data_IF_889168550115
#
_entry.id   IF_889168550115
#
_cell.length_a   1.000
_cell.length_b   1.000
_cell.length_c   1.000
_cell.angle_alpha   90.00
_cell.angle_beta   90.00
_cell.angle_gamma   90.00
#
_symmetry.space_group_name_H-M   'P 1'
#
loop_
_entity.id
_entity.type
_entity.pdbx_description
1 polymer ?
#
# COMPACT_ATOMS: atom_id res chain seq x y z
N UNK A 1 0.39 -29.00 5.67
CA UNK A 1 -0.01 -28.07 4.60
C UNK A 1 0.69 -26.92 4.19
N UNK A 2 0.54 -26.36 3.35
CA UNK A 2 1.20 -25.31 2.94
C UNK A 2 0.86 -23.67 3.91
N UNK A 3 1.30 -23.09 4.80
CA UNK A 3 1.12 -21.49 5.43
C UNK A 3 0.35 -20.65 4.48
N UNK A 4 -0.83 -20.21 4.44
CA UNK A 4 -1.29 -19.21 3.41
C UNK A 4 -0.55 -17.69 4.16
N UNK A 5 0.33 -17.05 2.93
CA UNK A 5 0.73 -15.70 2.92
C UNK A 5 -0.43 -14.59 2.87
N UNK A 6 -0.36 -13.53 3.51
CA UNK A 6 -1.30 -12.46 3.17
C UNK A 6 -0.27 -11.33 3.03
N UNK A 7 -0.08 -10.74 2.02
CA UNK A 7 0.10 -9.01 2.10
C UNK A 7 -0.91 -8.40 2.36
N UNK A 8 -0.22 -7.20 3.17
CA UNK A 8 -0.68 -6.07 3.83
C UNK A 8 -0.22 -4.76 2.61
N UNK A 9 -0.83 -4.09 2.39
CA UNK A 9 -0.62 -2.47 1.96
C UNK A 9 -1.28 -1.79 2.60
N UNK A 10 -1.25 -1.24 3.79
CA UNK A 10 -1.61 -0.04 4.20
C UNK A 10 -1.37 1.26 3.20
N UNK A 11 -1.82 2.23 3.68
CA UNK A 11 -2.14 3.28 2.58
C UNK A 11 -3.50 4.26 2.92
N UNK A 12 -2.81 5.89 2.47
CA UNK A 12 -4.04 6.77 2.35
C UNK A 12 -4.93 6.36 1.20
N UNK A 13 -4.26 6.08 0.25
CA UNK A 13 -5.01 5.91 -1.47
C UNK A 13 -5.86 6.70 -1.62
N UNK A 14 -5.35 8.15 -1.78
CA UNK A 14 -5.82 9.67 -2.27
C UNK A 14 -5.40 10.51 -3.04
N UNK A 15 -5.58 9.56 -4.61
CA UNK A 15 -5.93 8.41 -4.77
C UNK A 15 -4.93 7.56 -4.75
N UNK A 16 -5.90 6.11 -4.61
CA UNK A 16 -4.91 4.53 -5.22
C UNK A 16 -4.45 4.84 -6.50
N UNK A 17 -3.40 4.22 -6.84
CA UNK A 17 -2.59 4.64 -8.26
C UNK A 17 -1.53 3.27 -9.19
N UNK A 18 -1.41 3.25 -10.01
CA UNK A 18 -0.77 1.93 -10.54
C UNK A 18 0.80 1.56 -9.74
N UNK A 19 1.38 2.75 -9.09
CA UNK A 19 2.48 2.39 -8.53
C UNK A 19 2.34 1.75 -6.94
N UNK A 20 1.20 1.86 -6.54
CA UNK A 20 0.96 0.80 -5.17
C UNK A 20 0.24 -0.50 -6.00
N UNK A 21 0.06 -0.28 -7.01
CA UNK A 21 -0.32 -2.37 -7.17
C UNK A 21 1.36 -2.79 -7.71
N UNK A 22 2.14 -2.02 -8.13
CA UNK A 22 3.15 -2.46 -8.97
C UNK A 22 3.79 -3.18 -7.50
N UNK A 23 3.84 -2.47 -6.57
CA UNK A 23 4.72 -2.60 -5.58
C UNK A 23 3.90 -4.04 -4.67
N UNK A 24 2.71 -4.13 -4.39
CA UNK A 24 1.84 -4.88 -3.86
C UNK A 24 2.18 -6.41 -5.16
N UNK A 25 2.50 -6.05 -6.37
CA UNK A 25 2.62 -7.45 -7.60
C UNK A 25 4.02 -7.44 -7.35
N UNK A 26 5.07 -6.57 -7.27
CA UNK A 26 6.26 -6.88 -6.70
C UNK A 26 6.42 -7.99 -5.63
N UNK A 27 5.91 -7.22 -4.47
CA UNK A 27 5.83 -8.54 -2.91
C UNK A 27 5.60 -9.84 -3.42
N UNK A 28 4.00 -9.85 -3.98
CA UNK A 28 3.32 -11.17 -4.26
C UNK A 28 4.14 -12.25 -4.92
N UNK A 29 4.76 -11.32 -6.36
CA UNK A 29 5.64 -12.32 -7.22
C UNK A 29 6.97 -12.80 -6.34
N UNK A 30 7.65 -12.10 -5.18
CA UNK A 30 8.74 -12.19 -5.01
C UNK A 30 8.37 -13.47 -3.54
N UNK A 31 7.56 -13.42 -3.02
CA UNK A 31 7.26 -14.36 -1.41
C UNK A 31 6.17 -14.68 -1.65
N UNK A 32 5.68 -15.21 -2.99
CA UNK A 32 4.73 -16.27 -3.23
C UNK A 32 3.29 -16.10 -2.50
N UNK A 33 2.92 -14.74 -2.34
CA UNK A 33 1.80 -14.56 -1.29
C UNK A 33 0.89 -15.01 -1.86
N UNK A 34 -0.56 -16.03 -1.38
CA UNK A 34 -1.62 -16.26 -1.53
C UNK A 34 -2.88 -15.73 -1.92
N UNK A 35 -2.86 -14.16 -0.79
CA UNK A 35 -3.55 -12.92 -0.82
C UNK A 35 -2.80 -11.72 -0.65
N UNK A 36 -2.70 -10.48 -1.22
CA UNK A 36 -3.37 -9.06 -0.81
C UNK A 36 -4.51 -8.61 -0.54
N UNK A 37 -4.38 -8.34 0.88
CA UNK A 37 -5.38 -6.81 1.38
C UNK A 37 -4.51 -5.78 1.38
N UNK A 38 -5.65 -4.71 0.80
CA UNK A 38 -5.30 -2.97 0.97
C UNK A 38 -6.11 -2.49 1.89
N UNK A 39 -5.34 -1.79 3.13
CA UNK A 39 -6.02 -1.27 4.28
C UNK A 39 -5.77 0.59 3.67
N UNK A 40 -7.06 1.15 3.30
CA UNK A 40 -7.24 2.30 3.57
C UNK A 40 -6.88 2.80 4.76
N UNK A 41 -6.14 3.68 5.14
CA UNK A 41 -6.08 4.38 6.84
C UNK A 41 -7.23 5.44 6.85
N UNK A 42 -7.59 5.33 7.97
CA UNK A 42 -8.65 6.37 8.84
C UNK A 42 -7.98 8.18 8.65
N UNK A 43 -6.95 7.85 9.12
CA UNK A 43 -6.27 9.00 9.36
C UNK A 43 -4.63 8.55 9.99
N UNK A 44 -3.87 8.94 8.95
CA UNK A 44 -2.12 8.23 8.66
C UNK A 44 -1.41 9.68 9.78
N UNK A 45 -1.16 9.00 11.12
CA UNK A 45 -0.01 9.90 11.81
C UNK A 45 0.78 10.61 11.49
N UNK A 46 1.59 10.14 10.48
CA UNK A 46 3.04 10.66 9.96
C UNK A 46 2.50 11.62 8.90
N UNK A 47 1.28 11.94 8.82
CA UNK A 47 0.79 12.55 7.52
C UNK A 47 0.32 14.24 8.14
N UNK A 48 0.94 15.44 7.43
CA UNK A 48 1.09 16.64 7.42
C UNK A 48 -0.33 17.21 7.15
N UNK A 49 -0.73 16.88 6.08
CA UNK A 49 -2.14 17.22 5.59
C UNK A 49 -3.06 16.73 5.90
N UNK A 50 -4.62 16.79 5.69
CA UNK A 50 -5.45 15.98 5.80
C UNK A 50 -5.92 15.34 4.32
N UNK A 51 -6.44 14.14 4.15
CA UNK A 51 -6.58 13.46 2.81
C UNK A 51 -8.02 14.78 2.08
N UNK A 52 -7.94 14.58 0.70
CA UNK A 52 -8.41 15.31 -0.28
C UNK A 52 -9.55 14.48 -0.41
N UNK A 53 -10.01 13.13 -0.25
CA UNK A 53 -10.91 12.67 -0.75
C UNK A 53 -11.35 12.01 1.02
N UNK A 54 -12.44 11.95 1.12
CA UNK A 54 -13.24 11.13 2.21
C UNK A 54 -12.46 9.62 2.30
N UNK A 55 -12.81 8.97 3.61
CA UNK A 55 -12.30 7.70 3.71
C UNK A 55 -13.24 6.56 2.99
N UNK A 56 -14.78 7.06 2.29
CA UNK A 56 -15.50 6.36 1.60
C UNK A 56 -15.05 5.87 0.26
N UNK A 57 -14.61 7.45 -0.46
CA UNK A 57 -14.25 6.99 -1.37
C UNK A 57 -12.98 6.80 -2.05
N UNK A 58 -12.27 6.84 -0.60
CA UNK A 58 -10.28 6.29 -0.50
C UNK A 58 -10.58 4.72 -0.80
N UNK A 59 -11.66 4.26 -0.18
CA UNK A 59 -12.29 2.84 0.35
C UNK A 59 -12.80 2.24 -1.42
N UNK A 60 -13.28 3.24 -1.60
CA UNK A 60 -14.18 2.56 -3.07
C UNK A 60 -13.26 2.82 -3.60
N UNK A 61 -12.17 3.65 -4.38
CA UNK A 61 -11.26 3.90 -5.20
C UNK A 61 -10.22 2.54 -5.20
N UNK A 62 -9.73 1.98 -4.10
CA UNK A 62 -9.37 1.09 -3.57
C UNK A 62 -9.80 -0.04 -4.25
N UNK A 63 -11.17 -0.75 -3.85
CA UNK A 63 -12.06 -1.68 -4.50
C UNK A 63 -11.95 -1.57 -5.72
N UNK A 64 -12.13 -0.45 -6.43
CA UNK A 64 -12.30 -0.71 -7.86
C UNK A 64 -10.81 -1.06 -8.83
N UNK A 65 -9.84 -0.23 -7.86
CA UNK A 65 -8.55 -0.47 -8.50
C UNK A 65 -7.94 -2.42 -8.49
N UNK A 66 -8.57 -3.16 -7.55
CA UNK A 66 -7.94 -4.59 -7.00
C UNK A 66 -9.69 -5.51 -8.08
N UNK A 67 -10.88 -4.68 -8.36
CA UNK A 67 -11.72 -5.39 -8.61
C UNK A 67 -11.20 -6.86 -9.91
N UNK A 68 -10.65 -7.06 -10.39
CA UNK A 68 -9.92 -7.66 -11.74
C UNK A 68 -8.90 -8.71 -11.03
N UNK A 69 -8.62 -8.63 -9.37
CA UNK A 69 -7.76 -9.43 -9.24
C UNK A 69 -8.23 -10.64 -8.14
N UNK A 70 -8.03 -11.40 -8.46
CA UNK A 70 -9.46 -12.78 -7.94
C UNK A 70 -9.00 -12.98 -6.22
N UNK A 71 -7.33 -12.62 -6.01
CA UNK A 71 -6.83 -12.74 -4.86
C UNK A 71 -6.77 -11.34 -3.54
N UNK A 72 -7.17 -10.57 -4.61
CA UNK A 72 -7.21 -9.04 -3.79
C UNK A 72 -8.31 -8.80 -3.38
N UNK A 73 -8.02 -7.99 -1.63
CA UNK A 73 -9.43 -7.60 -1.32
C UNK A 73 -9.17 -6.10 -0.38
N UNK A 74 -9.77 -5.33 -0.54
CA UNK A 74 -9.77 -4.55 0.52
C UNK A 74 -10.60 -4.37 1.59
N UNK A 75 -9.79 -4.15 2.94
CA UNK A 75 -10.51 -3.97 4.51
C UNK A 75 -11.05 -2.70 4.86
N UNK A 76 -11.97 -2.49 5.36
CA UNK A 76 -12.29 -1.40 5.76
C UNK A 76 -11.57 -1.31 7.63
N UNK A 77 -10.95 -2.44 8.34
CA UNK A 77 -10.78 -2.41 9.51
C UNK A 77 -10.12 -0.90 10.15
N UNK A 78 -9.00 -0.17 9.70
CA UNK A 78 -8.66 0.79 10.06
C UNK A 78 -10.28 1.88 9.84
N UNK A 79 -11.15 2.18 8.74
CA UNK A 79 -12.10 3.15 8.65
C UNK A 79 -13.46 2.73 10.09
N UNK A 80 -13.74 1.55 10.26
CA UNK A 80 -14.34 1.23 11.58
C UNK A 80 -13.71 1.57 12.54
N UNK A 81 -12.43 1.12 12.75
CA UNK A 81 -11.45 1.59 14.34
C UNK A 81 -12.27 3.01 14.34
N UNK A 82 -11.96 3.89 13.14
CA UNK A 82 -11.86 5.35 13.60
C UNK A 82 -10.39 5.84 14.16
N UNK A 83 -9.90 6.91 14.41
CA UNK A 83 -9.27 7.26 14.56
C UNK A 83 -7.93 7.33 13.79
N UNK A 84 -6.39 7.41 14.54
CA UNK A 84 -5.29 7.06 14.20
C UNK A 84 -4.74 5.67 13.43
N UNK A 85 -4.30 5.54 12.01
CA UNK A 85 -4.32 4.82 11.89
C UNK A 85 -2.79 3.76 12.14
N UNK A 86 -2.28 3.37 12.88
CA UNK A 86 -1.24 2.80 13.58
C UNK A 86 -1.22 0.88 13.30
N UNK A 87 -0.06 1.22 12.24
CA UNK A 87 0.20 -0.08 11.74
C UNK A 87 0.30 -1.32 13.10
N UNK A 88 0.43 -1.18 14.02
CA UNK A 88 0.76 -2.25 15.25
C UNK A 88 -0.67 -2.62 15.31
N UNK A 89 -1.18 -1.60 15.54
CA UNK A 89 -3.05 -1.72 16.09
C UNK A 89 -3.53 -2.93 14.39
N UNK A 90 -3.25 -2.26 13.89
CA UNK A 90 -3.61 -3.54 12.23
C UNK A 90 -3.35 -4.36 12.43
N UNK A 91 -1.90 -4.49 12.68
CA UNK A 91 -1.28 -5.76 12.78
C UNK A 91 -1.59 -7.05 13.99
N UNK A 92 -2.29 -6.60 15.29
CA UNK A 92 -3.09 -6.95 16.08
C UNK A 92 -4.51 -7.73 15.56
N UNK A 93 -5.22 -6.61 15.14
CA UNK A 93 -6.42 -6.61 14.83
C UNK A 93 -6.34 -7.85 13.91
N UNK A 94 -5.55 -8.03 12.80
CA UNK A 94 -5.03 -9.19 11.59
C UNK A 94 -5.04 -10.64 13.04
N UNK A 95 -4.09 -10.39 13.57
CA UNK A 95 -3.64 -11.45 15.03
C UNK A 95 -4.95 -11.95 15.98
N UNK A 96 -6.11 -10.65 16.07
CA UNK A 96 -7.45 -11.56 16.46
C UNK A 96 -8.10 -11.42 15.76
N UNK A 97 -7.77 -12.21 14.17
CA UNK A 97 -8.55 -12.63 13.67
C UNK A 97 -8.39 -13.68 13.10
N UNK A 98 -7.14 -14.44 14.18
CA UNK A 98 -6.62 -15.78 13.49
C UNK A 98 -5.57 -15.99 12.85
N UNK A 99 -4.80 -14.78 12.65
CA UNK A 99 -3.16 -14.95 11.58
C UNK A 99 -2.43 -14.95 12.72
N UNK A 100 -1.38 -15.20 11.86
CA UNK A 100 -0.12 -15.67 12.78
C UNK A 100 1.13 -14.82 12.40
N UNK A 101 1.54 -13.79 13.10
CA UNK A 101 2.69 -13.14 12.58
C UNK A 101 3.62 -13.58 11.37
N UNK A 102 4.07 -14.93 11.14
CA UNK A 102 4.81 -15.60 10.56
C UNK A 102 3.90 -15.90 9.23
N UNK A 103 2.40 -15.18 9.33
CA UNK A 103 1.72 -15.18 7.37
C UNK A 103 1.37 -14.16 7.50
N UNK A 104 1.53 -13.14 7.93
CA UNK A 104 1.60 -11.82 7.35
C UNK A 104 2.85 -10.99 7.02
N UNK A 105 2.94 -10.46 5.94
CA UNK A 105 3.83 -9.65 4.95
C UNK A 105 2.99 -8.20 4.67
N UNK A 106 3.80 -7.29 5.35
CA UNK A 106 3.79 -5.87 5.50
C UNK A 106 4.13 -5.23 4.54
N UNK A 107 3.45 -4.91 3.05
CA UNK A 107 3.98 -3.98 2.48
C UNK A 107 4.33 -2.45 2.44
N UNK A 108 5.95 -2.01 2.06
CA UNK A 108 5.63 -0.46 1.89
C UNK A 108 6.92 -0.18 1.23
N UNK A 109 7.03 1.05 0.84
CA UNK A 109 7.95 1.80 0.25
C UNK A 109 9.23 1.85 0.80
N UNK A 110 10.42 1.92 0.13
CA UNK A 110 11.86 2.61 1.11
C UNK A 110 11.61 3.49 1.98
N UNK A 111 10.92 5.13 1.12
CA UNK A 111 10.67 6.15 1.94
C UNK A 111 10.22 6.04 2.65
N UNK A 112 9.13 5.02 3.31
CA UNK A 112 8.41 5.22 4.51
C UNK A 112 8.95 4.04 5.73
N UNK A 113 9.92 3.43 4.98
CA UNK A 113 10.61 2.40 5.79
C UNK A 113 11.89 3.50 6.36
N UNK A 114 11.90 3.72 5.86
CA UNK A 114 13.25 4.85 6.40
C UNK A 114 13.12 5.61 7.38
N UNK A 115 11.76 6.05 8.03
CA UNK A 115 11.10 6.00 9.36
C UNK A 115 10.72 5.28 10.29
N UNK A 116 10.73 4.03 9.75
CA UNK A 116 10.25 2.78 11.05
C UNK A 116 11.17 3.20 12.21
N UNK A 117 11.69 3.92 12.39
CA UNK A 117 11.91 3.70 13.73
C UNK A 117 11.26 4.91 14.67
N UNK A 118 10.57 5.89 13.94
CA UNK A 118 9.93 6.43 14.47
C UNK A 118 7.97 5.77 14.71
N UNK A 119 7.62 4.96 14.46
CA UNK A 119 6.36 4.02 14.42
C UNK A 119 5.94 3.73 15.83
N UNK A 120 4.70 4.00 15.47
CA UNK A 120 4.02 3.48 17.65
C UNK A 120 4.38 2.21 17.31
N UNK A 121 4.93 1.82 18.38
CA UNK A 121 5.19 0.18 19.24
C UNK A 121 6.14 -0.47 18.48
N UNK A 122 7.34 1.15 17.74
CA UNK A 122 8.53 0.28 17.82
C UNK A 122 9.90 0.08 18.85
N UNK A 123 10.69 -0.91 19.05
CA UNK A 123 10.68 -1.67 17.85
C UNK A 123 9.88 -2.92 17.95
N UNK A 124 9.05 -3.22 18.82
CA UNK A 124 8.07 -4.31 18.72
C UNK A 124 6.88 -4.82 17.35
N UNK A 125 7.04 -3.51 16.94
CA UNK A 125 5.92 -3.96 15.44
C UNK A 125 6.35 -4.55 14.45
N UNK A 126 7.33 -4.74 14.54
CA UNK A 126 8.59 -5.40 14.01
C UNK A 126 8.29 -7.40 14.33
N UNK A 127 8.14 -7.33 15.42
CA UNK A 127 7.97 -8.82 15.97
C UNK A 127 6.13 -9.39 15.27
N UNK A 128 5.56 -8.24 14.69
CA UNK A 128 4.02 -8.70 14.40
C UNK A 128 3.86 -9.44 12.71
N UNK A 129 4.63 -8.97 12.12
CA UNK A 129 4.60 -9.69 10.39
C UNK A 129 6.29 -9.59 10.33
N UNK A 130 6.02 -10.32 8.67
CA UNK A 130 7.46 -9.92 8.20
C UNK A 130 7.40 -8.69 7.30
N UNK A 131 8.07 -7.71 7.20
CA UNK A 131 8.50 -6.56 5.99
C UNK A 131 8.99 -6.47 5.08
N UNK A 132 7.62 -6.45 4.41
CA UNK A 132 8.69 -5.96 2.42
C UNK A 132 8.47 -4.86 2.13
N UNK A 133 9.95 -4.45 2.55
CA UNK A 133 10.27 -3.42 1.75
C UNK A 133 10.57 -3.12 -0.24
N UNK A 134 9.88 -2.57 -0.65
CA UNK A 134 9.71 -2.32 -1.93
C UNK A 134 10.97 -0.52 -2.50
N UNK A 135 12.05 -1.45 -3.01
CA UNK A 135 12.91 -0.23 -3.70
C UNK A 135 12.61 -0.31 -5.27
N UNK A 136 12.60 1.56 -5.14
CA UNK A 136 11.89 2.27 -6.33
C UNK A 136 13.23 2.52 -6.68
N UNK A 137 14.29 1.93 -8.16
CA UNK A 137 15.02 2.77 -8.96
C UNK A 137 14.98 3.88 -8.51
N UNK A 138 16.77 4.35 -8.43
CA UNK A 138 17.12 5.84 -7.37
C UNK A 138 16.47 5.93 -5.83
N UNK A 139 15.59 4.72 -4.89
CA UNK A 139 15.23 5.19 -4.05
C UNK A 139 15.49 3.81 -3.30
N UNK A 140 16.95 3.28 -3.30
CA UNK A 140 17.43 2.48 -2.66
C UNK A 140 17.72 2.87 -0.88
N UNK A 141 16.86 1.88 -0.10
CA UNK A 141 17.48 1.90 1.32
C UNK A 141 19.15 2.48 1.51
N UNK A 142 18.97 3.59 2.24
CA UNK A 142 20.17 4.51 2.66
C UNK A 142 20.79 3.41 3.93
N UNK A 143 22.00 2.94 3.50
CA UNK A 143 22.80 2.36 4.75
C UNK A 143 22.66 2.73 5.93
N UNK A 144 22.33 4.33 6.07
CA UNK A 144 22.39 4.96 7.17
C UNK A 144 20.89 4.66 8.35
N UNK A 145 19.56 4.37 6.93
CA UNK A 145 18.55 3.84 7.89
C UNK A 145 18.44 2.06 8.17
N UNK A 146 19.35 1.52 8.09
CA UNK A 146 19.53 0.20 8.08
C UNK A 146 20.97 -0.40 9.44
N UNK A 147 21.11 0.93 9.56
CA UNK A 147 22.33 0.79 11.07
C UNK A 147 21.69 0.49 12.23
N UNK A 148 20.33 0.61 12.60
CA UNK A 148 20.08 -0.38 13.86
C UNK A 148 20.28 -1.76 13.76
N UNK A 149 20.97 -2.35 14.76
CA UNK A 149 21.13 -3.64 14.86
C UNK A 149 19.86 -4.25 14.36
N UNK A 150 18.87 -4.23 15.54
CA UNK A 150 17.21 -4.55 15.44
C UNK A 150 16.66 -5.13 13.89
N UNK A 151 17.21 -3.95 12.71
CA UNK A 151 16.85 -4.03 11.28
C UNK A 151 17.65 -4.80 10.76
N UNK A 152 19.26 -4.74 10.71
CA UNK A 152 19.91 -5.58 10.31
C UNK A 152 20.13 -6.69 10.73
N UNK A 153 19.56 -7.28 12.12
CA UNK A 153 19.68 -8.96 12.06
C UNK A 153 18.22 -9.50 11.22
N UNK A 154 17.62 -8.59 11.11
CA UNK A 154 16.20 -9.57 10.49
C UNK A 154 16.20 -9.25 9.00
N UNK A 155 17.03 -8.62 8.34
CA UNK A 155 17.43 -8.49 6.77
C UNK A 155 17.63 -9.26 6.79
N UNK A 156 17.57 -10.06 5.25
CA UNK A 156 17.32 -11.39 4.68
C UNK A 156 16.69 -11.16 3.49
N UNK A 157 17.44 -11.90 1.94
CA UNK A 157 16.66 -11.79 1.02
C UNK A 157 15.14 -12.71 0.86
N UNK A 158 14.44 -12.30 -0.28
CA UNK A 158 13.18 -12.58 0.22
C UNK A 158 13.70 -14.64 -0.05
N UNK A 159 12.73 -15.31 0.25
CA UNK A 159 13.11 -17.06 0.27
C UNK A 159 12.56 -17.56 -1.10
N UNK A 160 12.96 -18.49 -1.25
CA UNK A 160 12.56 -19.55 -2.12
C UNK A 160 11.08 -19.55 -2.13
N UNK A 161 10.17 -20.06 -3.25
CA UNK A 161 8.97 -19.97 -2.96
C UNK A 161 8.44 -21.45 -1.99
N UNK A 162 9.41 -22.25 -1.95
CA UNK A 162 8.82 -23.37 -0.96
C UNK A 162 9.64 -23.35 0.47
N UNK A 163 9.78 -22.26 0.65
CA UNK A 163 10.92 -22.11 1.82
C UNK A 163 9.23 -21.91 3.28
N UNK A 164 9.49 -22.48 4.03
CA UNK A 164 8.75 -21.94 4.95
C UNK A 164 9.22 -21.19 6.19
N UNK A 165 8.73 -20.13 6.43
CA UNK A 165 8.92 -18.92 7.17
C UNK A 165 9.09 -19.79 9.08
N UNK A 166 9.67 -20.06 9.75
CA UNK A 166 9.46 -20.97 11.16
C UNK A 166 10.78 -19.74 11.77
N UNK A 167 10.43 -18.90 12.81
CA UNK A 167 11.62 -17.90 13.45
C UNK A 167 10.99 -16.84 13.77
N UNK A 168 11.90 -15.62 13.96
CA UNK A 168 11.52 -14.39 14.36
C UNK A 168 10.97 -13.80 12.82
N UNK A 169 10.67 -12.57 13.08
CA UNK A 169 10.13 -11.98 11.74
C UNK A 169 11.41 -11.19 11.11
N UNK A 170 11.27 -11.10 9.60
CA UNK A 170 12.10 -10.64 9.05
C UNK A 170 11.81 -9.62 7.84
N UNK A 171 12.87 -9.09 7.51
CA UNK A 171 12.45 -7.75 6.62
C UNK A 171 12.99 -7.96 5.48
N UNK A 172 12.09 -7.94 4.16
CA UNK A 172 12.87 -8.46 2.99
C UNK A 172 12.75 -6.83 2.16
N UNK A 173 14.01 -7.45 1.17
CA UNK A 173 13.98 -6.04 0.70
C UNK A 173 13.73 -6.33 -0.85
N UNK A 174 12.85 -6.00 -1.34
CA UNK A 174 12.60 -6.09 -2.87
C UNK A 174 12.37 -5.07 -4.26
N UNK A 175 13.98 -5.30 -4.71
CA UNK A 175 13.52 -4.49 -5.30
C UNK A 175 13.18 -4.62 -7.31
N UNK A 176 12.00 -3.33 -7.20
CA UNK A 176 11.04 -3.32 -8.49
C UNK A 176 11.05 -2.31 -9.08
N UNK A 177 10.75 -2.66 -10.65
CA UNK A 177 10.53 -1.60 -11.53
C UNK A 177 8.95 -1.25 -11.24
N UNK A 178 8.98 -0.43 -10.17
CA UNK A 178 7.47 0.54 -9.86
C UNK A 178 7.52 1.52 -10.82
N UNK A 179 6.04 2.17 -11.52
CA UNK A 179 5.82 2.92 -12.34
C UNK A 179 5.87 4.26 -11.48
N UNK A 180 6.74 5.36 -11.68
CA UNK A 180 7.14 6.51 -11.03
C UNK A 180 5.96 7.28 -10.67
N UNK A 181 4.77 6.86 -10.06
CA UNK A 181 3.70 8.24 -9.89
C UNK A 181 3.11 8.26 -8.19
N UNK A 182 2.71 9.37 -8.30
CA UNK A 182 2.27 9.39 -6.57
C UNK A 182 0.88 10.18 -6.91
N UNK A 183 0.29 10.09 -5.40
CA UNK A 183 -1.21 10.33 -5.24
C UNK A 183 -0.92 12.02 -5.41
N UNK A 184 -0.30 12.65 -5.26
CA UNK A 184 0.34 14.15 -5.33
C UNK A 184 0.05 14.46 -6.81
N UNK A 185 1.16 13.97 -7.39
CA UNK A 185 1.28 14.22 -8.84
C UNK A 185 -0.37 14.14 -9.63
N UNK A 186 -0.91 12.87 -9.44
CA UNK A 186 -2.14 12.34 -10.04
C UNK A 186 -3.58 13.80 -9.33
N UNK A 187 -3.07 13.82 -8.32
CA UNK A 187 -3.66 15.33 -7.85
C UNK A 187 -3.41 16.72 -8.53
N UNK A 188 -2.52 16.91 -8.90
CA UNK A 188 -1.91 18.20 -9.62
C UNK A 188 -2.50 17.73 -11.46
N UNK A 189 -2.26 17.23 -11.52
CA UNK A 189 -3.13 16.43 -13.09
C UNK A 189 -4.66 17.25 -12.93
N UNK A 190 -5.16 16.38 -12.47
CA UNK A 190 -6.59 16.44 -12.18
C UNK A 190 -6.87 18.36 -12.20
N UNK A 191 -6.33 18.96 -11.11
CA UNK A 191 -6.51 20.41 -10.75
C UNK A 191 -6.40 21.09 -12.11
N UNK A 192 -5.36 20.98 -12.73
CA UNK A 192 -4.70 21.10 -14.32
C UNK A 192 -5.75 20.92 -15.55
N UNK A 193 -6.65 19.94 -15.29
CA UNK A 193 -7.76 19.48 -16.44
C UNK A 193 -6.59 18.59 -17.43
N UNK A 194 -5.59 17.75 -16.46
CA UNK A 194 -4.28 17.01 -17.48
C UNK A 194 -4.98 15.48 -17.14
N UNK A 195 -4.97 14.53 -18.19
CA UNK A 195 -5.82 13.12 -18.28
C UNK A 195 -4.99 12.47 -17.18
N UNK A 196 -5.37 11.20 -16.59
CA UNK A 196 -4.54 10.06 -15.68
C UNK A 196 -4.67 8.86 -16.04
N UNK A 197 -5.21 8.65 -17.37
CA UNK A 197 -5.45 7.37 -17.54
C UNK A 197 -4.67 6.10 -17.51
N UNK A 198 -3.58 6.40 -17.35
CA UNK A 198 -1.83 5.44 -17.87
C UNK A 198 -1.67 5.47 -16.17
N UNK A 199 -2.32 6.45 -15.37
CA UNK A 199 -1.36 6.37 -13.79
C UNK A 199 -2.41 5.93 -12.65
N UNK A 200 -3.92 5.79 -13.29
CA UNK A 200 -5.19 4.56 -12.30
C UNK A 200 -5.90 4.13 -13.48
N UNK A 201 -6.34 2.76 -12.64
CA UNK A 201 -7.40 1.88 -13.76
C UNK A 201 -8.60 2.62 -13.76
N UNK A 202 -8.93 2.08 -15.52
CA UNK A 202 -10.28 2.82 -15.80
C UNK A 202 -11.23 3.53 -14.95
N UNK A 203 -11.56 2.26 -14.43
CA UNK A 203 -13.07 2.05 -12.77
C UNK A 203 -12.26 3.28 -11.95
N UNK A 204 -10.95 3.74 -11.73
CA UNK A 204 -10.90 4.34 -10.55
C UNK A 204 -10.61 6.03 -11.13
N UNK A 205 -10.45 6.37 -12.27
CA UNK A 205 -10.49 7.16 -13.30
C UNK A 205 -11.84 7.53 -13.18
N UNK A 206 -13.03 6.80 -13.74
CA UNK A 206 -14.67 6.97 -14.47
C UNK A 206 -15.15 7.75 -12.40
N UNK A 207 -14.42 6.74 -11.52
CA UNK A 207 -15.23 7.31 -10.53
C UNK A 207 -14.67 8.79 -9.48
N UNK A 208 -13.22 8.35 -10.03
CA UNK A 208 -12.68 10.19 -9.73
C UNK A 208 -13.54 11.19 -10.83
N UNK A 209 -13.93 11.24 -11.57
CA UNK A 209 -14.31 12.31 -12.88
C UNK A 209 -15.83 11.81 -11.85
N UNK A 210 -16.78 10.77 -11.85
CA UNK A 210 -18.08 11.13 -11.64
C UNK A 210 -18.43 11.82 -10.28
N UNK A 211 -17.90 11.50 -9.25
CA UNK A 211 -17.55 12.41 -8.13
C UNK A 211 -17.07 13.41 -7.90
N UNK A 212 -16.57 14.07 -8.85
CA UNK A 212 -15.82 15.78 -9.06
C UNK A 212 -14.56 15.45 -8.16
N UNK A 213 -14.08 14.33 -8.02
CA UNK A 213 -12.88 14.28 -6.97
C UNK A 213 -11.38 15.18 -7.30
N UNK A 214 -10.99 15.89 -6.61
CA UNK A 214 -9.49 16.44 -7.16
C UNK A 214 -9.53 17.39 -7.57
N UNK A 215 -10.44 17.87 -7.86
CA UNK A 215 -10.84 19.35 -9.23
C UNK A 215 -11.17 18.66 -10.50
N UNK A 216 -11.75 17.34 -10.34
CA UNK A 216 -11.77 16.93 -11.51
C UNK A 216 -12.83 17.54 -12.48
N UNK A 217 -12.48 17.86 -13.73
CA UNK A 217 -13.38 18.54 -14.52
C UNK A 217 -14.03 17.63 -15.53
N UNK A 218 -15.46 17.65 -15.55
CA UNK A 218 -16.07 17.13 -16.69
C UNK A 218 -16.00 17.24 -17.92
N UNK A 219 -14.62 16.19 -18.75
CA UNK A 219 -14.45 16.11 -20.08
C UNK A 219 -15.69 15.43 -20.78
N UNK A 220 -16.80 15.09 -20.57
CA UNK A 220 -17.82 14.57 -21.41
C UNK A 220 -18.45 15.33 -22.23
N UNK A 221 -18.31 16.77 -22.51
CA UNK A 221 -18.53 17.79 -24.11
C UNK A 221 -17.45 17.89 -24.88
N UNK A 222 -17.08 16.79 -25.13
CA UNK A 222 -16.24 17.02 -26.73
C UNK A 222 -16.83 16.32 -27.60
N UNK A 223 -17.94 15.50 -28.26
CA UNK A 223 -18.28 14.61 -28.90
C UNK A 223 -19.51 15.33 -29.19
N UNK A 224 -20.22 15.96 -29.49
CA UNK A 224 -21.35 16.16 -29.91
C UNK A 224 -21.83 17.81 -30.61
N UNK A 225 -20.97 18.09 -31.54
CA UNK A 225 -21.21 19.39 -32.21
C UNK A 225 -20.51 19.27 -33.66
N UNK A 226 -20.58 18.58 -34.58
CA UNK A 226 -20.82 18.32 -36.00
C UNK A 226 -21.81 17.56 -36.51
N UNK A 227 -22.82 18.93 -36.90
CA UNK A 227 -23.71 18.48 -37.68
C UNK A 227 -23.46 18.93 -39.21
#
# INVERSE_FOLDING_TARGET
MKRRRLGILGGTFDPIHVGHLDAADAASAALALDEVVLIPAHDQPLRVSEPRATVYHRFALAALAVEDRPHWRVSDMELVRQGRSYTEETLRGLHDSGWRASQLFFILGSDAFAGIASWHGYPGVLDLAHFVVIERPGAAIAEADMRAPELRCRTSPPPKADESFEGPMRIFLVHAHTRDVSSTMIRKRLASGLPIDDLVSPRVARHIQKHHLYGAVDNLHGEDQRI
#
